data_IF_734113169351
#
_entry.id   IF_734113169351
#
_cell.length_a   1.000
_cell.length_b   1.000
_cell.length_c   1.000
_cell.angle_alpha   90.00
_cell.angle_beta   90.00
_cell.angle_gamma   90.00
#
_symmetry.space_group_name_H-M   'P 1'
#
loop_
_entity.id
_entity.type
_entity.pdbx_description
1 polymer ?
#
# COMPACT_ATOMS: atom_id res chain seq x y z
N UNK A 1 11.35 43.15 -10.02
CA UNK A 1 11.73 41.53 -9.94
C UNK A 1 11.55 40.66 -9.06
N UNK A 2 10.55 39.79 -8.66
CA UNK A 2 9.62 39.14 -7.52
C UNK A 2 9.63 37.65 -7.93
N UNK A 3 9.50 37.49 -9.07
CA UNK A 3 8.52 36.27 -9.70
C UNK A 3 9.58 34.97 -9.83
N UNK A 4 10.82 35.05 -9.80
CA UNK A 4 11.89 34.08 -9.83
C UNK A 4 12.17 33.10 -8.24
N UNK A 5 11.83 33.25 -7.05
CA UNK A 5 12.28 32.93 -6.09
C UNK A 5 11.12 32.06 -5.70
N UNK A 6 9.85 32.19 -6.08
CA UNK A 6 8.62 31.63 -5.38
C UNK A 6 8.37 30.03 -6.41
N UNK A 7 8.65 30.70 -7.52
CA UNK A 7 9.38 29.28 -8.16
C UNK A 7 10.50 27.86 -8.43
N UNK A 8 11.60 28.90 -7.86
CA UNK A 8 12.12 27.76 -7.70
C UNK A 8 12.13 27.51 -6.65
N UNK A 9 11.57 27.60 -4.90
CA UNK A 9 10.78 27.38 -4.10
C UNK A 9 9.91 26.22 -4.49
N UNK A 10 9.15 26.87 -4.93
CA UNK A 10 8.18 25.46 -5.13
C UNK A 10 8.23 24.81 -6.13
N UNK A 11 9.19 24.90 -7.00
CA UNK A 11 9.81 23.62 -7.87
C UNK A 11 10.24 22.50 -6.90
N UNK A 12 11.04 22.85 -6.26
CA UNK A 12 12.30 22.34 -4.96
C UNK A 12 11.10 21.49 -4.03
N UNK A 13 10.26 22.40 -3.72
CA UNK A 13 9.14 21.95 -2.43
C UNK A 13 8.61 20.60 -3.18
N UNK A 14 7.70 21.14 -4.72
CA UNK A 14 7.04 20.11 -5.28
C UNK A 14 7.72 18.91 -5.43
N UNK A 15 9.29 19.41 -6.17
CA UNK A 15 10.05 18.16 -6.38
C UNK A 15 10.39 16.85 -5.09
N UNK A 16 10.48 17.59 -3.84
CA UNK A 16 10.70 16.89 -2.90
C UNK A 16 9.37 16.23 -2.50
N UNK A 17 8.51 16.52 -1.89
CA UNK A 17 7.57 16.03 -2.05
C UNK A 17 6.94 15.09 -3.11
N UNK A 18 6.89 15.20 -4.33
CA UNK A 18 6.53 14.28 -5.78
C UNK A 18 7.43 13.34 -4.94
N UNK A 19 9.06 13.15 -4.49
CA UNK A 19 9.01 12.21 -4.26
C UNK A 19 9.25 10.83 -2.72
N UNK A 20 8.23 11.79 -2.07
CA UNK A 20 8.19 11.60 -1.03
C UNK A 20 6.72 10.86 -0.97
N UNK A 21 5.97 11.48 -2.08
CA UNK A 21 4.63 11.12 -2.68
C UNK A 21 4.64 9.77 -2.95
N UNK A 22 5.53 9.45 -3.98
CA UNK A 22 6.27 8.30 -4.80
C UNK A 22 6.83 7.07 -3.88
N UNK A 23 7.39 7.39 -2.91
CA UNK A 23 7.55 6.46 -2.18
C UNK A 23 6.92 5.98 -1.02
N UNK A 24 6.05 6.77 -1.03
CA UNK A 24 4.44 6.38 0.00
C UNK A 24 3.63 5.60 -0.76
N UNK A 25 3.42 6.15 -1.74
CA UNK A 25 2.57 5.29 -3.30
C UNK A 25 3.49 3.87 -3.15
N UNK A 26 5.07 3.62 -3.41
CA UNK A 26 5.28 2.60 -3.51
C UNK A 26 5.04 1.38 -2.67
N UNK A 27 5.35 2.08 -0.95
CA UNK A 27 5.29 1.25 0.19
C UNK A 27 3.84 0.92 0.51
N UNK A 28 2.91 1.45 -0.02
CA UNK A 28 1.68 1.42 0.26
C UNK A 28 1.15 0.44 -0.29
N UNK A 29 1.56 0.37 -1.91
CA UNK A 29 1.30 -0.91 -2.50
C UNK A 29 1.95 -1.90 -2.41
N UNK A 30 3.18 -2.01 -2.08
CA UNK A 30 4.23 -3.27 -1.46
C UNK A 30 3.53 -3.35 -0.20
N UNK A 31 2.55 -2.83 0.91
CA UNK A 31 2.36 -3.32 1.99
C UNK A 31 0.97 -3.76 1.15
N UNK A 32 0.14 -3.68 0.91
CA UNK A 32 -1.36 -4.04 0.51
C UNK A 32 -0.70 -5.40 -0.37
N UNK A 33 0.29 -5.29 -1.38
CA UNK A 33 0.84 -6.65 -2.13
C UNK A 33 1.17 -8.05 -1.35
N UNK A 34 1.93 -7.31 0.03
CA UNK A 34 2.42 -8.50 0.49
C UNK A 34 1.20 -8.54 1.55
N UNK A 35 0.27 -8.22 2.40
CA UNK A 35 -1.15 -8.22 2.71
C UNK A 35 -1.86 -9.35 1.86
N UNK A 36 -1.77 -9.47 0.86
CA UNK A 36 -2.33 -10.15 0.26
C UNK A 36 -1.86 -11.31 0.16
N UNK A 37 -0.32 -11.40 -0.48
CA UNK A 37 0.58 -12.52 -0.39
C UNK A 37 0.44 -13.13 0.98
N UNK A 38 0.62 -12.62 1.81
CA UNK A 38 0.17 -13.45 3.20
C UNK A 38 -0.97 -13.75 3.76
N UNK A 39 -2.18 -13.51 3.28
CA UNK A 39 -3.49 -14.34 3.42
C UNK A 39 -3.39 -15.33 2.56
N UNK A 40 -2.58 -15.52 1.38
CA UNK A 40 -3.00 -16.59 0.39
C UNK A 40 -1.72 -17.59 0.73
N UNK A 41 -0.82 -17.19 1.66
CA UNK A 41 0.29 -18.28 1.65
C UNK A 41 -0.53 -19.59 2.41
N UNK A 42 -0.32 -20.67 1.89
CA UNK A 42 -1.01 -22.09 2.95
C UNK A 42 -0.30 -22.11 4.06
N UNK A 43 -1.19 -22.34 5.24
CA UNK A 43 -0.95 -23.02 6.79
C UNK A 43 0.26 -24.26 6.57
N UNK A 44 1.50 -24.42 6.50
CA UNK A 44 2.17 -25.47 6.61
C UNK A 44 2.40 -25.66 8.56
N UNK A 45 1.53 -25.43 8.79
CA UNK A 45 1.53 -24.90 10.30
C UNK A 45 1.09 -26.52 11.13
N UNK A 46 2.12 -27.23 11.78
CA UNK A 46 1.93 -28.48 12.96
C UNK A 46 1.34 -28.00 13.90
N UNK A 47 1.22 -27.02 14.46
CA UNK A 47 0.84 -26.33 15.98
C UNK A 47 -0.65 -27.34 15.87
N UNK A 48 -0.51 -28.14 16.99
CA UNK A 48 -2.01 -29.18 17.27
C UNK A 48 -2.93 -27.78 18.32
N UNK A 49 -2.35 -26.77 18.77
CA UNK A 49 -3.56 -25.90 19.05
C UNK A 49 -4.49 -25.52 18.75
N UNK A 50 -5.69 -25.83 18.90
CA UNK A 50 -7.07 -25.08 17.99
C UNK A 50 -6.69 -23.80 17.42
N UNK A 51 -6.76 -22.92 18.91
CA UNK A 51 -6.79 -21.47 19.40
C UNK A 51 -6.21 -20.65 18.29
N UNK A 52 -4.72 -20.97 18.21
CA UNK A 52 -3.78 -20.56 17.68
C UNK A 52 -4.10 -20.51 16.38
N UNK A 53 -4.43 -22.09 15.77
CA UNK A 53 -4.80 -22.07 14.39
C UNK A 53 -6.00 -21.60 13.93
N UNK A 54 -7.05 -21.20 14.93
CA UNK A 54 -8.07 -20.01 14.33
C UNK A 54 -7.89 -19.17 14.33
N UNK A 55 -6.81 -18.02 15.66
CA UNK A 55 -6.15 -16.74 15.08
C UNK A 55 -5.67 -16.56 14.28
N UNK A 56 -4.80 -17.69 13.68
CA UNK A 56 -3.88 -17.32 12.58
C UNK A 56 -4.69 -17.50 10.74
N UNK A 57 -5.90 -18.16 11.15
CA UNK A 57 -6.96 -18.41 10.00
C UNK A 57 -7.98 -17.32 10.07
N UNK A 58 -7.85 -16.29 10.93
CA UNK A 58 -8.96 -15.40 11.17
C UNK A 58 -7.97 -14.12 10.43
N UNK A 59 -6.72 -13.94 11.10
CA UNK A 59 -5.32 -13.05 10.49
C UNK A 59 -5.43 -13.30 9.67
N UNK A 60 -4.85 -14.39 8.91
CA UNK A 60 -4.83 -14.21 7.01
C UNK A 60 -6.44 -13.59 6.64
N UNK A 61 -7.39 -14.40 6.73
CA UNK A 61 -8.83 -13.77 6.00
C UNK A 61 -8.76 -12.31 5.97
N UNK A 62 -8.85 -11.76 7.51
CA UNK A 62 -8.55 -10.30 7.12
C UNK A 62 -7.33 -9.64 6.49
N UNK A 63 -5.68 -10.13 6.52
CA UNK A 63 -4.91 -9.66 5.92
C UNK A 63 -5.20 -9.51 4.22
N UNK A 64 -5.61 -11.28 4.00
CA UNK A 64 -6.15 -11.20 2.58
C UNK A 64 -7.29 -9.97 2.13
N UNK A 65 -8.18 -9.58 2.92
CA UNK A 65 -9.62 -9.15 2.64
C UNK A 65 -8.62 -7.64 2.32
N UNK A 66 -8.17 -7.02 3.52
CA UNK A 66 -7.47 -6.00 3.12
C UNK A 66 -6.64 -5.61 2.07
N UNK A 67 -5.53 -6.48 1.84
CA UNK A 67 -4.82 -6.68 0.82
C UNK A 67 -5.71 -6.42 -0.77
N UNK A 68 -7.03 -7.18 -0.63
CA UNK A 68 -7.56 -7.37 -1.67
C UNK A 68 -8.07 -5.71 -1.92
N UNK A 69 -8.82 -5.54 -0.84
CA UNK A 69 -9.56 -3.94 -0.64
C UNK A 69 -8.58 -2.44 -1.28
N UNK A 70 -7.16 -3.00 -0.64
CA UNK A 70 -6.13 -1.62 -0.99
C UNK A 70 -5.27 -1.73 -2.20
N UNK A 71 -5.64 -3.23 -2.74
CA UNK A 71 -5.15 -3.60 -4.15
C UNK A 71 -6.38 -2.83 -5.16
N UNK A 72 -7.82 -3.05 -5.01
CA UNK A 72 -8.72 -2.59 -5.71
C UNK A 72 -8.28 -0.88 -5.55
N UNK A 73 -8.68 -0.25 -4.50
CA UNK A 73 -8.56 0.94 -4.46
C UNK A 73 -7.28 1.67 -5.16
N UNK A 74 -6.16 1.65 -4.60
CA UNK A 74 -4.79 1.55 -5.44
C UNK A 74 -5.10 1.58 -6.89
N UNK A 75 -5.81 0.86 -7.44
CA UNK A 75 -6.10 0.27 -9.21
C UNK A 75 -6.98 1.30 -9.51
N UNK A 76 -8.00 1.88 -8.94
CA UNK A 76 -8.90 2.46 -9.34
C UNK A 76 -8.28 3.76 -9.28
N UNK A 77 -7.64 4.36 -8.41
CA UNK A 77 -6.68 5.60 -8.02
C UNK A 77 -5.97 5.47 -9.32
N UNK A 78 -5.08 4.66 -9.59
CA UNK A 78 -4.17 4.80 -10.91
C UNK A 78 -4.91 5.21 -12.25
N UNK A 79 -6.17 4.27 -12.06
CA UNK A 79 -6.73 4.51 -13.02
C UNK A 79 -7.50 6.08 -13.75
N UNK A 80 -8.28 6.50 -12.22
CA UNK A 80 -8.32 8.18 -12.07
C UNK A 80 -7.64 8.58 -12.89
N UNK A 81 -6.42 8.47 -12.21
CA UNK A 81 -4.52 9.63 -12.78
C UNK A 81 -4.93 9.53 -13.94
N UNK A 82 -4.87 8.25 -14.91
CA UNK A 82 -4.54 8.47 -16.31
C UNK A 82 -5.50 8.85 -16.91
N UNK A 83 -6.64 9.40 -16.03
CA UNK A 83 -7.99 10.17 -17.17
C UNK A 83 -7.47 11.77 -17.20
N UNK A 84 -6.70 11.93 -15.96
CA UNK A 84 -6.40 13.78 -15.87
C UNK A 84 -5.13 13.91 -17.01
#
# INVERSE_FOLDING_TARGET
MKLGSSKAWAKTLGSGLAQVQHATDKLVVFGFKSLKKAGKTPNKDKTKNKYIKSAKTAGRTTLSFLGTLGDSFYNEYEELKKQE
#
